data_IF_819935551451
#
_entry.id   IF_819935551451
#
_cell.length_a   1.000
_cell.length_b   1.000
_cell.length_c   1.000
_cell.angle_alpha   90.00
_cell.angle_beta   90.00
_cell.angle_gamma   90.00
#
_symmetry.space_group_name_H-M   'P 1'
#
loop_
_entity.id
_entity.type
_entity.pdbx_description
1 polymer ?
#
# COMPACT_ATOMS: atom_id res chain seq x y z
N UNK A 1 5.26 -19.14 27.76
CA UNK A 1 5.45 -18.76 26.16
C UNK A 1 6.97 -18.37 26.07
N UNK A 2 7.27 -18.83 25.16
CA UNK A 2 8.77 -18.88 24.51
C UNK A 2 9.07 -17.94 23.13
N UNK A 3 9.13 -17.01 22.99
CA UNK A 3 10.02 -16.06 22.43
C UNK A 3 11.24 -16.60 21.72
N UNK A 4 11.93 -16.77 20.44
CA UNK A 4 12.99 -16.54 19.86
C UNK A 4 13.51 -15.53 19.74
N UNK A 5 14.07 -14.57 20.12
CA UNK A 5 14.64 -13.30 19.18
C UNK A 5 15.89 -13.43 18.18
N UNK A 6 16.06 -12.33 17.39
CA UNK A 6 17.31 -12.49 16.47
C UNK A 6 18.82 -12.80 16.97
N UNK A 7 18.25 -13.00 18.24
CA UNK A 7 20.35 -13.38 18.90
C UNK A 7 20.49 -14.28 19.18
N UNK A 8 19.19 -15.64 18.73
CA UNK A 8 18.51 -16.55 19.56
C UNK A 8 18.39 -16.48 20.85
N UNK A 9 18.79 -15.27 21.41
CA UNK A 9 17.86 -15.53 22.65
C UNK A 9 16.51 -16.07 23.24
N UNK A 10 16.27 -16.84 24.25
CA UNK A 10 15.10 -17.24 24.06
C UNK A 10 14.60 -16.29 25.39
N UNK A 11 13.59 -15.72 25.47
CA UNK A 11 12.72 -15.44 26.78
C UNK A 11 11.66 -15.65 26.87
N UNK A 12 11.61 -15.92 28.28
CA UNK A 12 10.11 -16.60 28.88
C UNK A 12 9.38 -15.20 29.42
N UNK A 13 8.19 -15.44 28.85
CA UNK A 13 7.01 -14.22 29.17
C UNK A 13 5.86 -14.81 29.72
N UNK A 14 4.66 -14.22 30.29
CA UNK A 14 3.50 -14.70 30.62
C UNK A 14 2.40 -14.51 29.96
N UNK A 15 2.87 -13.04 28.89
CA UNK A 15 1.96 -12.56 28.05
C UNK A 15 2.91 -12.30 26.97
N UNK A 16 2.31 -12.64 25.92
CA UNK A 16 3.09 -12.00 24.94
C UNK A 16 1.81 -10.98 23.92
N UNK A 17 2.38 -9.73 23.34
CA UNK A 17 1.49 -9.40 21.74
C UNK A 17 2.33 -9.24 21.02
N UNK A 18 1.84 -9.38 19.81
CA UNK A 18 2.40 -9.61 18.28
C UNK A 18 2.10 -8.18 17.85
N UNK A 19 2.60 -7.23 17.20
CA UNK A 19 2.58 -6.11 16.56
C UNK A 19 3.51 -5.95 15.40
N UNK A 20 3.37 -7.02 14.61
CA UNK A 20 4.72 -7.04 14.00
C UNK A 20 4.85 -6.20 12.60
N UNK A 21 3.67 -5.89 12.21
CA UNK A 21 2.99 -5.28 10.86
C UNK A 21 2.85 -6.49 10.00
N UNK A 22 2.70 -6.16 8.50
CA UNK A 22 2.22 -6.71 7.64
C UNK A 22 3.33 -7.47 6.70
N UNK A 23 2.87 -7.82 5.18
CA UNK A 23 3.58 -8.58 5.03
C UNK A 23 3.68 -8.56 2.96
N UNK A 24 3.91 -6.99 3.14
CA UNK A 24 3.54 -6.18 1.90
C UNK A 24 4.96 -6.68 1.27
N UNK A 25 6.08 -6.95 1.52
CA UNK A 25 6.79 -7.61 0.68
C UNK A 25 7.59 -9.00 0.19
N UNK A 26 6.06 -9.84 0.36
CA UNK A 26 5.77 -10.61 -0.43
C UNK A 26 5.48 -10.41 -2.07
N UNK A 27 5.03 -9.04 -2.26
CA UNK A 27 4.55 -8.48 -3.49
C UNK A 27 5.57 -7.81 -3.95
N UNK A 28 5.71 -8.21 -5.72
CA UNK A 28 6.82 -7.41 -6.30
C UNK A 28 6.80 -5.77 -6.11
N UNK A 29 5.74 -4.96 -5.68
CA UNK A 29 6.25 -4.10 -5.48
C UNK A 29 5.06 -3.10 -4.50
N UNK A 30 5.29 -3.23 -3.49
CA UNK A 30 4.32 -2.43 -2.25
C UNK A 30 4.97 -0.96 -1.89
N UNK A 31 3.81 -0.74 -1.04
CA UNK A 31 4.39 0.68 -0.25
C UNK A 31 4.67 0.48 1.40
N UNK A 32 5.24 -0.80 1.70
CA UNK A 32 5.13 -1.10 2.93
C UNK A 32 7.23 -1.07 3.07
N UNK A 33 7.46 -0.81 4.09
CA UNK A 33 8.90 -0.87 4.05
C UNK A 33 9.45 -2.02 4.22
N UNK A 34 10.92 -2.70 3.83
CA UNK A 34 11.63 -3.89 3.67
C UNK A 34 11.20 -4.81 5.14
N UNK A 35 10.82 -3.83 6.43
CA UNK A 35 10.79 -4.97 7.19
C UNK A 35 9.40 -5.98 6.99
N UNK A 36 8.10 -5.37 6.47
CA UNK A 36 6.98 -5.41 6.25
C UNK A 36 7.33 -6.91 5.38
N UNK A 37 7.39 -8.35 5.95
CA UNK A 37 7.51 -9.68 5.49
C UNK A 37 6.67 -11.09 6.06
N UNK A 38 6.12 -10.35 7.07
CA UNK A 38 4.75 -11.05 7.34
C UNK A 38 5.16 -11.98 8.74
N UNK A 39 6.30 -11.96 9.34
CA UNK A 39 7.16 -13.07 10.48
C UNK A 39 6.23 -13.04 11.69
N UNK A 40 5.21 -12.09 12.01
CA UNK A 40 4.45 -12.62 13.50
C UNK A 40 3.65 -13.67 12.47
N UNK A 41 2.73 -13.19 11.75
CA UNK A 41 1.66 -14.46 11.25
C UNK A 41 2.50 -15.70 10.87
N UNK A 42 3.90 -15.62 10.42
CA UNK A 42 4.75 -16.48 10.12
C UNK A 42 4.54 -17.69 11.53
N UNK A 43 4.93 -17.35 11.95
CA UNK A 43 5.54 -16.93 13.89
C UNK A 43 4.18 -18.20 14.20
N UNK A 44 2.99 -17.77 14.37
CA UNK A 44 1.82 -18.48 14.70
C UNK A 44 1.04 -18.99 14.29
N UNK A 45 1.44 -19.27 12.41
CA UNK A 45 1.51 -20.17 12.09
C UNK A 45 1.76 -21.43 12.20
N UNK A 46 3.50 -21.38 12.16
CA UNK A 46 3.87 -22.61 13.24
C UNK A 46 4.14 -23.32 13.97
N UNK A 47 3.10 -22.12 15.29
CA UNK A 47 3.05 -22.57 16.51
C UNK A 47 1.06 -23.26 16.03
N UNK A 48 0.52 -23.44 15.36
CA UNK A 48 -0.14 -23.57 15.13
C UNK A 48 -1.47 -22.94 15.55
N UNK A 49 -1.21 -21.33 15.58
CA UNK A 49 -2.53 -20.72 15.89
C UNK A 49 -3.26 -20.49 14.26
N UNK A 50 -4.15 -19.87 14.04
CA UNK A 50 -5.58 -19.52 13.84
C UNK A 50 -4.81 -18.09 13.12
N UNK A 51 -4.77 -18.97 11.52
CA UNK A 51 -4.78 -17.57 10.86
C UNK A 51 -6.10 -17.47 9.33
N UNK A 52 -6.33 -16.27 9.28
CA UNK A 52 -7.82 -15.61 8.26
C UNK A 52 -7.35 -14.93 7.54
N UNK A 53 -8.05 -15.05 6.45
CA UNK A 53 -8.45 -13.89 5.04
C UNK A 53 -7.27 -13.56 4.96
N UNK A 54 -6.37 -14.43 4.34
CA UNK A 54 -4.92 -14.26 3.74
C UNK A 54 -4.67 -13.56 2.62
N UNK A 55 -6.02 -13.91 1.88
CA UNK A 55 -6.07 -13.72 0.16
C UNK A 55 -6.62 -12.19 0.14
N UNK A 56 -7.25 -11.33 1.02
CA UNK A 56 -7.36 -9.93 1.65
C UNK A 56 -6.42 -8.93 1.50
N UNK A 57 -5.47 -8.39 0.01
CA UNK A 57 -4.75 -7.68 0.49
C UNK A 57 -5.42 -6.24 -0.32
N UNK A 58 -5.17 -5.10 0.62
CA UNK A 58 -5.58 -4.22 -0.35
C UNK A 58 -4.26 -3.77 -0.91
N UNK A 59 -4.82 -3.23 -2.52
CA UNK A 59 -3.81 -2.41 -3.32
C UNK A 59 -4.16 -0.74 -2.96
N UNK A 60 -3.27 0.12 -2.85
CA UNK A 60 -3.39 1.34 -3.34
C UNK A 60 -3.18 1.66 -4.43
N UNK A 61 -4.20 2.86 -4.90
CA UNK A 61 -4.15 2.80 -6.55
C UNK A 61 -2.87 3.59 -7.26
N UNK A 62 -2.53 4.65 -6.26
CA UNK A 62 -1.59 5.59 -6.76
C UNK A 62 -0.26 5.51 -6.05
N UNK A 63 0.69 4.43 -6.03
CA UNK A 63 2.10 4.28 -5.56
C UNK A 63 2.78 4.86 -7.05
N UNK A 64 3.82 5.47 -6.78
CA UNK A 64 4.75 6.33 -7.33
C UNK A 64 5.46 4.70 -8.97
N UNK A 65 5.47 5.26 -9.86
CA UNK A 65 6.14 3.94 -10.64
C UNK A 65 7.23 4.89 -11.02
N UNK A 66 8.06 4.16 -10.96
CA UNK A 66 9.99 4.17 -11.38
C UNK A 66 10.00 3.05 -12.35
N UNK A 67 10.73 3.06 -13.44
CA UNK A 67 11.38 2.27 -14.57
C UNK A 67 12.09 0.87 -13.76
N UNK A 68 12.05 -0.28 -13.44
CA UNK A 68 13.26 -0.98 -12.81
C UNK A 68 13.17 -1.27 -11.31
N UNK A 69 12.64 -0.17 -10.80
CA UNK A 69 12.70 -0.25 -9.09
C UNK A 69 11.36 -1.46 -8.46
N UNK A 70 11.85 -2.24 -7.55
CA UNK A 70 11.18 -3.57 -7.39
C UNK A 70 11.35 -2.99 -5.68
N UNK A 71 9.94 -3.65 -4.59
CA UNK A 71 9.90 -3.49 -3.23
C UNK A 71 9.29 -2.32 -2.74
N UNK A 72 9.91 -1.55 -2.24
CA UNK A 72 9.30 -0.34 -1.45
C UNK A 72 8.92 0.73 -2.27
N UNK A 73 7.87 1.03 -3.11
CA UNK A 73 7.64 2.58 -4.12
C UNK A 73 7.19 3.34 -3.16
N UNK A 74 7.19 4.82 -3.39
CA UNK A 74 6.49 5.80 -2.89
C UNK A 74 5.14 6.02 -3.02
N UNK A 75 4.36 6.07 -2.02
CA UNK A 75 3.59 6.38 -1.95
C UNK A 75 2.74 8.04 -2.03
N UNK A 76 1.70 7.93 -3.29
CA UNK A 76 1.10 9.46 -3.73
C UNK A 76 0.15 9.14 -3.12
N UNK A 77 0.03 10.11 -1.92
CA UNK A 77 -1.63 9.52 -1.29
C UNK A 77 -2.79 9.74 -2.10
N UNK A 78 -4.15 8.81 -1.40
CA UNK A 78 -5.20 9.46 -1.71
C UNK A 78 -5.79 10.90 -1.75
N UNK A 79 -5.53 11.70 -0.71
CA UNK A 79 -5.42 13.39 -0.84
C UNK A 79 -5.37 13.88 -1.54
N UNK A 80 -4.56 13.92 -2.83
CA UNK A 80 -3.83 14.21 -4.08
C UNK A 80 -4.87 14.21 -5.29
N UNK A 81 -5.72 13.14 -5.37
CA UNK A 81 -6.98 12.76 -5.84
C UNK A 81 -8.16 13.78 -5.29
N UNK A 82 -8.31 13.50 -3.82
CA UNK A 82 -9.19 13.96 -3.05
C UNK A 82 -9.22 15.63 -3.28
N UNK A 83 -8.35 16.12 -3.41
CA UNK A 83 -7.75 17.82 -3.90
C UNK A 83 -8.16 18.26 -5.61
N UNK A 84 -8.22 17.14 -5.81
CA UNK A 84 -8.91 17.46 -7.54
C UNK A 84 -8.00 16.42 -8.64
N UNK A 85 -6.82 15.67 -8.21
CA UNK A 85 -5.70 14.80 -8.86
C UNK A 85 -6.53 14.12 -10.06
N UNK A 86 -6.47 13.85 -10.99
CA UNK A 86 -7.27 13.28 -12.43
C UNK A 86 -6.71 11.95 -12.90
N UNK A 87 -6.30 10.73 -12.64
CA UNK A 87 -6.32 9.66 -13.35
C UNK A 87 -6.24 9.87 -14.94
N UNK A 88 -5.51 9.80 -15.80
CA UNK A 88 -5.19 9.53 -17.01
C UNK A 88 -4.74 7.95 -17.63
N UNK A 89 -4.75 7.88 -18.47
CA UNK A 89 -4.16 6.28 -19.56
C UNK A 89 -2.91 7.13 -20.30
N UNK A 90 -2.53 6.63 -21.34
CA UNK A 90 -0.84 6.85 -22.18
C UNK A 90 -1.48 7.87 -22.91
N UNK A 91 -2.86 7.76 -23.23
CA UNK A 91 -3.69 8.35 -24.44
C UNK A 91 -3.60 10.05 -23.90
N UNK A 92 -3.52 10.13 -22.66
CA UNK A 92 -3.89 11.14 -21.87
C UNK A 92 -5.55 11.47 -21.48
N UNK A 93 -6.32 10.67 -22.19
CA UNK A 93 -7.83 10.19 -21.59
C UNK A 93 -8.18 10.21 -19.84
N UNK A 94 -8.95 10.99 -19.22
CA UNK A 94 -9.45 10.56 -17.96
C UNK A 94 -10.13 9.31 -17.81
N UNK A 95 -10.22 8.09 -17.34
CA UNK A 95 -10.80 6.94 -18.04
C UNK A 95 -11.76 7.00 -16.80
N UNK A 96 -11.85 7.23 -15.66
CA UNK A 96 -12.46 7.53 -14.66
C UNK A 96 -13.90 6.77 -14.45
N UNK A 97 -14.54 7.91 -15.28
CA UNK A 97 -16.12 8.05 -15.36
C UNK A 97 -16.67 6.37 -16.49
N UNK A 98 -15.77 6.09 -16.55
CA UNK A 98 -15.95 4.29 -17.26
C UNK A 98 -15.81 3.77 -16.39
N UNK A 99 -15.82 3.76 -15.32
CA UNK A 99 -15.37 2.32 -13.94
C UNK A 99 -16.64 2.78 -12.92
N UNK A 100 -16.67 4.30 -12.17
CA UNK A 100 -17.38 4.71 -11.38
C UNK A 100 -17.82 5.62 -11.51
N UNK A 101 -19.31 6.37 -11.00
CA UNK A 101 -20.04 7.44 -10.94
C UNK A 101 -19.17 8.51 -10.29
N UNK A 102 -18.32 8.13 -8.95
CA UNK A 102 -17.58 8.74 -7.77
C UNK A 102 -15.82 9.20 -8.68
N UNK A 103 -16.11 8.99 -10.04
CA UNK A 103 -14.73 8.79 -10.71
C UNK A 103 -13.13 8.70 -10.27
N UNK A 104 -12.03 9.44 -9.91
CA UNK A 104 -11.18 9.55 -9.09
C UNK A 104 -11.25 9.32 -7.57
N UNK A 105 -12.55 9.53 -7.16
CA UNK A 105 -12.90 9.55 -5.80
C UNK A 105 -13.53 8.13 -5.18
N UNK A 106 -13.58 7.27 -6.30
CA UNK A 106 -14.27 5.57 -5.82
C UNK A 106 -12.97 5.54 -4.87
N UNK A 107 -14.21 3.95 -3.99
CA UNK A 107 -13.10 3.25 -3.11
C UNK A 107 -11.87 2.65 -4.05
N UNK A 108 -10.41 2.41 -3.26
CA UNK A 108 -9.48 1.81 -3.50
C UNK A 108 -9.49 0.86 -4.55
N UNK A 109 -10.00 0.11 -4.07
CA UNK A 109 -10.37 -1.40 -5.18
C UNK A 109 -10.82 -0.96 -6.35
N UNK A 110 -12.34 -0.33 -6.46
CA UNK A 110 -12.44 0.00 -8.04
C UNK A 110 -11.42 0.89 -8.67
N UNK A 111 -10.63 1.68 -8.18
CA UNK A 111 -9.63 2.55 -8.42
C UNK A 111 -8.29 1.83 -8.99
N UNK A 112 -8.39 1.00 -8.33
CA UNK A 112 -6.81 -0.16 -8.63
C UNK A 112 -7.20 -1.07 -9.55
N UNK A 113 -8.23 -1.91 -9.84
CA UNK A 113 -8.92 -2.39 -10.58
C UNK A 113 -9.36 -1.59 -12.28
N UNK A 114 -9.60 -0.26 -12.00
CA UNK A 114 -9.27 0.52 -13.49
C UNK A 114 -8.16 0.86 -14.02
N UNK A 115 -7.18 0.93 -12.98
CA UNK A 115 -5.96 1.02 -13.25
C UNK A 115 -5.12 -0.43 -13.81
N UNK A 116 -5.31 -1.36 -13.30
CA UNK A 116 -4.98 -2.14 -13.81
C UNK A 116 -5.74 -2.94 -15.12
N UNK A 117 -6.99 -2.49 -15.26
CA UNK A 117 -7.64 -2.72 -17.10
C UNK A 117 -6.85 -2.17 -17.64
N UNK A 118 -6.45 -0.66 -17.39
CA UNK A 118 -6.32 0.54 -18.46
C UNK A 118 -4.41 0.58 -18.77
N UNK A 119 -3.30 -0.07 -17.75
CA UNK A 119 -2.40 -0.97 -17.74
C UNK A 119 -2.48 -1.59 -18.96
N UNK A 120 -3.73 -2.91 -18.63
CA UNK A 120 -3.56 -4.43 -19.84
C UNK A 120 -3.96 -3.89 -20.92
N UNK A 121 -5.18 -3.03 -21.09
CA UNK A 121 -5.63 -2.38 -22.43
C UNK A 121 -4.32 -1.57 -23.29
N UNK A 122 -3.81 -0.58 -22.41
CA UNK A 122 -3.07 -0.21 -22.88
C UNK A 122 -0.80 -0.78 -22.99
N UNK A 123 -0.91 -2.14 -22.78
CA UNK A 123 -0.17 -2.54 -23.03
C UNK A 123 1.46 -1.75 -22.34
N UNK A 124 0.95 -0.95 -20.76
CA UNK A 124 1.56 -0.16 -20.57
C UNK A 124 2.22 -0.82 -18.97
N UNK A 125 2.70 -0.30 -18.07
CA UNK A 125 3.06 -0.65 -16.61
C UNK A 125 3.08 0.43 -15.30
N UNK A 126 1.89 1.43 -15.96
CA UNK A 126 1.84 2.53 -15.49
C UNK A 126 0.78 3.18 -16.21
N UNK A 127 0.06 3.89 -15.36
CA UNK A 127 -0.74 5.35 -16.08
C UNK A 127 -0.33 6.50 -15.08
N UNK A 128 -0.91 7.42 -15.05
CA UNK A 128 -0.59 9.11 -14.80
C UNK A 128 -1.71 9.68 -14.19
N UNK A 129 -1.31 10.36 -12.99
CA UNK A 129 -2.06 11.20 -11.73
C UNK A 129 -1.67 12.34 -12.45
N UNK A 130 -2.66 13.31 -13.57
CA UNK A 130 -2.46 14.63 -13.74
C UNK A 130 -2.64 16.13 -12.39
N UNK A 131 -1.67 16.46 -12.24
CA UNK A 131 -1.73 17.65 -11.61
C UNK A 131 -1.33 18.91 -11.73
N UNK A 132 -1.59 18.83 -13.26
CA UNK A 132 -0.66 20.17 -13.94
C UNK A 132 -1.54 21.46 -13.63
N UNK A 133 -2.85 21.36 -13.35
CA UNK A 133 -3.86 21.85 -13.36
C UNK A 133 -4.01 22.81 -11.77
N UNK A 134 -3.03 21.97 -10.78
CA UNK A 134 -2.93 22.95 -9.41
C UNK A 134 -2.19 24.28 -9.15
N UNK A 135 -2.18 25.17 -8.94
CA UNK A 135 -0.80 26.26 -8.54
C UNK A 135 0.09 25.10 -7.87
N UNK A 136 1.36 25.06 -8.30
CA UNK A 136 2.65 25.11 -7.52
C UNK A 136 2.28 25.49 -5.86
N UNK A 137 2.06 26.38 -5.50
CA UNK A 137 2.48 27.12 -3.90
C UNK A 137 1.30 26.34 -3.42
N UNK A 138 0.33 25.64 -3.95
CA UNK A 138 -1.04 25.05 -2.92
C UNK A 138 0.03 23.78 -3.02
N UNK A 139 0.04 22.96 -4.07
CA UNK A 139 0.65 21.48 -3.78
C UNK A 139 2.05 21.43 -3.24
N UNK A 140 2.60 22.57 -2.91
CA UNK A 140 3.56 22.60 -2.17
C UNK A 140 3.44 22.30 -0.78
N UNK A 141 2.56 23.24 -0.49
CA UNK A 141 1.66 23.56 0.98
C UNK A 141 0.56 22.33 1.23
N UNK A 142 0.15 21.60 0.66
CA UNK A 142 -0.71 20.50 0.99
C UNK A 142 0.12 19.03 0.84
N UNK A 143 1.08 18.81 -0.20
CA UNK A 143 1.91 17.61 -0.36
C UNK A 143 3.72 18.06 -0.43
N UNK A 144 3.96 18.57 0.37
CA UNK A 144 5.48 18.82 0.19
C UNK A 144 6.54 17.88 -0.19
N UNK A 145 6.12 16.96 0.78
CA UNK A 145 6.85 15.26 0.85
C UNK A 145 7.34 15.17 -0.58
N UNK A 146 5.49 15.09 -1.55
CA UNK A 146 5.38 14.30 -2.90
C UNK A 146 6.21 15.39 -3.97
N UNK A 147 6.03 16.51 -3.68
CA UNK A 147 6.44 17.34 -4.61
C UNK A 147 7.99 17.36 -4.37
N UNK A 148 8.44 16.89 -3.44
CA UNK A 148 9.99 17.01 -3.51
C UNK A 148 10.48 15.77 -3.99
N UNK A 149 9.49 15.01 -3.39
CA UNK A 149 10.34 13.31 -4.08
C UNK A 149 9.73 12.86 -5.95
N UNK A 150 8.77 14.05 -6.16
CA UNK A 150 8.61 13.96 -7.81
C UNK A 150 9.75 15.04 -8.23
N UNK A 151 10.10 15.97 -7.96
CA UNK A 151 10.76 17.12 -8.31
C UNK A 151 12.41 16.01 -8.41
N UNK A 152 12.72 15.15 -7.16
CA UNK A 152 14.06 14.48 -6.98
C UNK A 152 14.36 13.65 -7.71
N UNK A 153 12.95 13.00 -8.91
CA UNK A 153 13.60 12.33 -9.81
C UNK A 153 13.06 12.65 -11.12
N UNK A 154 12.61 13.66 -12.00
CA UNK A 154 12.90 15.14 -12.80
C UNK A 154 11.58 15.37 -12.81
N UNK A 155 10.57 14.95 -12.46
CA UNK A 155 8.84 15.37 -12.48
C UNK A 155 8.94 16.51 -11.76
N UNK A 156 8.68 17.49 -12.50
CA UNK A 156 7.82 19.07 -12.46
C UNK A 156 6.21 18.63 -12.45
N UNK A 157 5.35 18.64 -11.17
CA UNK A 157 4.06 18.11 -11.23
C UNK A 157 3.45 19.63 -12.18
N UNK A 158 4.33 20.25 -12.08
CA UNK A 158 3.14 21.68 -12.98
C UNK A 158 3.64 21.81 -14.80
N UNK A 159 4.23 20.81 -15.21
CA UNK A 159 4.64 20.44 -16.22
C UNK A 159 4.62 19.04 -16.98
N UNK A 160 4.31 18.14 -15.50
CA UNK A 160 4.41 16.20 -16.19
C UNK A 160 3.15 16.12 -15.33
N UNK A 161 2.74 14.90 -15.75
CA UNK A 161 1.93 13.94 -14.72
C UNK A 161 2.57 13.05 -14.49
N UNK A 162 2.27 12.72 -13.08
CA UNK A 162 3.14 11.71 -12.12
C UNK A 162 2.72 10.45 -12.88
N UNK A 163 3.86 9.42 -13.13
CA UNK A 163 3.34 7.95 -13.29
C UNK A 163 2.85 7.30 -12.02
N UNK A 164 1.79 6.47 -12.09
CA UNK A 164 1.61 5.71 -10.75
C UNK A 164 1.07 4.23 -11.47
N UNK A 165 1.00 3.59 -10.31
CA UNK A 165 0.53 2.38 -10.34
C UNK A 165 0.23 1.47 -9.26
N UNK A 166 -0.82 0.60 -9.11
CA UNK A 166 -1.22 -0.20 -7.97
C UNK A 166 -0.02 -0.91 -7.48
N UNK A 167 -0.18 -0.76 -5.90
CA UNK A 167 1.40 -1.47 -5.06
C UNK A 167 0.39 -1.89 -3.95
N UNK A 168 0.33 -3.36 -3.70
CA UNK A 168 0.32 -3.97 -2.58
C UNK A 168 0.85 -3.02 -0.94
N UNK A 169 -0.19 -2.43 -0.17
CA UNK A 169 -0.51 -1.39 0.84
C UNK A 169 -0.75 -2.55 2.05
N UNK A 170 -2.05 -2.73 2.47
CA UNK A 170 -2.28 -3.25 4.13
C UNK A 170 -2.71 -4.43 3.54
N UNK A 171 -2.63 -5.23 4.67
CA UNK A 171 -2.85 -6.46 4.60
C UNK A 171 -4.15 -6.85 5.71
N UNK A 172 -5.32 -7.08 5.05
CA UNK A 172 -6.99 -7.20 5.37
C UNK A 172 -6.97 -8.34 6.37
N UNK A 173 -6.07 -9.64 6.26
CA UNK A 173 -5.93 -11.22 6.59
C UNK A 173 -4.82 -10.74 7.91
N UNK A 174 -4.90 -12.03 8.50
CA UNK A 174 -3.65 -12.31 9.85
C UNK A 174 -3.80 -13.48 10.44
N UNK A 175 -3.30 -12.61 11.81
CA UNK A 175 -3.77 -13.83 12.95
C UNK A 175 -5.11 -12.97 13.53
N UNK A 176 -5.90 -14.43 13.61
CA UNK A 176 -6.98 -14.43 14.32
C UNK A 176 -7.52 -13.57 15.49
N UNK A 177 -7.83 -12.87 15.83
CA UNK A 177 -8.16 -12.41 17.36
C UNK A 177 -9.96 -12.05 17.86
N UNK A 178 -10.17 -12.05 18.96
CA UNK A 178 -11.23 -11.85 19.42
C UNK A 178 -11.12 -10.11 19.19
N UNK A 179 -12.55 -9.66 20.28
CA UNK A 179 -12.16 -8.28 20.32
C UNK A 179 -11.14 -7.70 21.42
N UNK A 180 -10.82 -8.44 22.54
CA UNK A 180 -9.62 -8.21 23.14
C UNK A 180 -8.40 -8.51 22.16
N UNK A 181 -8.18 -8.91 21.08
CA UNK A 181 -7.02 -8.84 20.55
C UNK A 181 -6.36 -10.62 21.26
N UNK A 182 -7.43 -11.33 21.66
CA UNK A 182 -6.47 -12.55 22.02
C UNK A 182 -6.51 -13.43 20.67
N UNK A 183 -5.55 -14.22 20.74
CA UNK A 183 -5.43 -15.10 19.70
C UNK A 183 -5.82 -16.81 20.21
N UNK A 184 -5.76 -17.80 19.41
CA UNK A 184 -6.11 -18.76 19.43
C UNK A 184 -5.06 -19.87 20.66
N UNK A 185 -4.00 -19.11 20.78
CA UNK A 185 -2.92 -19.68 21.78
C UNK A 185 -3.12 -18.74 23.11
N UNK A 186 -3.40 -19.63 23.84
CA UNK A 186 -2.97 -18.95 25.65
C UNK A 186 -1.59 -17.98 25.84
N UNK A 187 -2.10 -17.19 26.15
CA UNK A 187 -1.52 -15.86 26.21
C UNK A 187 -0.91 -15.30 25.23
N UNK A 188 -1.34 -15.42 23.95
CA UNK A 188 -0.54 -14.84 22.79
C UNK A 188 -1.87 -13.79 22.15
N UNK A 189 -1.24 -12.54 21.97
CA UNK A 189 -2.13 -11.95 21.95
C UNK A 189 -1.75 -10.99 20.44
N UNK A 190 -2.56 -10.55 19.76
CA UNK A 190 -2.25 -9.70 18.36
C UNK A 190 -2.82 -8.38 18.36
N UNK A 191 -2.00 -7.20 17.76
CA UNK A 191 -2.77 -6.37 17.47
C UNK A 191 -2.50 -5.44 16.30
N UNK A 192 -2.79 -4.53 15.41
CA UNK A 192 -2.28 -3.79 14.11
C UNK A 192 -2.47 -4.76 13.01
N UNK A 193 -1.48 -4.19 12.29
CA UNK A 193 -1.07 -5.14 10.71
C UNK A 193 -0.36 -6.04 10.89
N UNK A 194 -0.91 -7.49 11.25
CA UNK A 194 -0.45 -8.51 11.36
C UNK A 194 -0.72 -10.23 11.55
#
# INVERSE_FOLDING_TARGET
TVITLVDNKRLLSKIILLATGGNGQVYRTTTNPAIATGDGVAMVYRAKGRIENMEFIQFHPTALYEPGVRGQSFLITEAVRGDGGILRNHNGEAFMERYDERKDLAPRDIVARAIDNEMKVGGTENVFLDCRHFSKEKFIEHFPNIYAKCLSIGIDITQHMIPVAPAAHYSCGGIKTDEWGRTSINNLYAAGEC
#
